data_IF_272139430269
#
_entry.id   IF_272139430269
#
_cell.length_a   1.000
_cell.length_b   1.000
_cell.length_c   1.000
_cell.angle_alpha   90.00
_cell.angle_beta   90.00
_cell.angle_gamma   90.00
#
_symmetry.space_group_name_H-M   'P 1'
#
loop_
_entity.id
_entity.type
_entity.pdbx_description
1 polymer ?
#
# COMPACT_ATOMS: atom_id res chain seq x y z
N UNK A 1 -12.51 -24.54 42.55
CA UNK A 1 -13.01 -22.43 42.53
C UNK A 1 -11.48 -22.34 43.13
N UNK A 2 -10.66 -21.43 42.18
CA UNK A 2 -9.83 -20.71 43.45
C UNK A 2 -9.61 -19.64 41.82
N UNK A 3 -10.29 -18.59 43.12
CA UNK A 3 -10.08 -16.92 42.21
C UNK A 3 -8.97 -15.92 42.71
N UNK A 4 -7.72 -16.36 41.96
CA UNK A 4 -6.64 -15.21 42.71
C UNK A 4 -7.17 -14.21 42.12
N UNK A 5 -7.08 -12.89 42.74
CA UNK A 5 -7.42 -11.48 42.49
C UNK A 5 -6.17 -10.74 42.55
N UNK A 6 -5.10 -10.89 41.49
CA UNK A 6 -3.94 -10.34 41.50
C UNK A 6 -4.25 -9.05 40.98
N UNK A 7 -4.35 -8.20 41.86
CA UNK A 7 -3.95 -6.28 41.71
C UNK A 7 -3.11 -5.71 40.72
N UNK A 8 -3.31 -4.73 39.25
CA UNK A 8 -2.35 -4.28 38.79
C UNK A 8 -1.12 -3.65 39.54
N UNK A 9 -0.12 -4.15 39.55
CA UNK A 9 0.70 -2.97 40.04
C UNK A 9 1.18 -1.46 39.32
N UNK A 10 0.40 -0.60 39.61
CA UNK A 10 0.74 0.59 39.35
C UNK A 10 1.77 0.94 40.12
N UNK A 11 3.07 0.98 39.10
CA UNK A 11 4.38 1.99 39.45
C UNK A 11 3.88 2.90 38.39
N UNK A 12 3.93 3.94 39.56
CA UNK A 12 4.14 5.69 39.22
C UNK A 12 5.76 5.95 38.89
N UNK A 13 6.28 6.44 37.86
CA UNK A 13 7.62 6.90 37.59
C UNK A 13 7.53 8.61 38.57
N UNK A 14 8.55 8.20 39.27
CA UNK A 14 8.46 9.70 40.30
C UNK A 14 9.19 10.42 39.21
N UNK A 15 8.73 11.62 39.14
CA UNK A 15 9.35 12.26 37.89
C UNK A 15 10.37 13.83 38.99
N UNK A 16 10.99 13.66 38.94
CA UNK A 16 12.60 14.72 39.70
C UNK A 16 12.61 15.52 38.28
N UNK A 17 12.39 16.83 38.17
CA UNK A 17 13.05 17.75 37.21
C UNK A 17 14.03 17.85 37.09
N UNK A 18 14.79 17.41 36.46
CA UNK A 18 16.55 17.18 35.78
C UNK A 18 16.21 17.90 34.64
N UNK A 19 16.45 19.21 34.29
CA UNK A 19 16.86 20.06 33.29
C UNK A 19 18.35 19.43 32.26
N UNK A 20 18.18 18.36 32.02
CA UNK A 20 19.38 18.01 31.18
C UNK A 20 19.03 17.92 29.71
N UNK A 21 20.11 18.23 28.51
CA UNK A 21 20.24 18.53 27.52
C UNK A 21 19.12 17.45 26.96
N UNK A 22 18.18 17.79 26.08
CA UNK A 22 16.97 17.17 25.39
C UNK A 22 18.17 16.05 24.00
N UNK A 23 17.76 14.92 24.71
CA UNK A 23 18.63 13.59 24.12
C UNK A 23 17.85 13.23 23.10
N UNK A 24 18.01 14.55 21.82
CA UNK A 24 17.41 14.10 20.09
C UNK A 24 17.91 13.39 19.70
N UNK A 25 18.80 12.18 20.24
CA UNK A 25 19.26 11.06 19.85
C UNK A 25 18.60 9.57 19.51
N UNK A 26 16.98 10.37 19.00
CA UNK A 26 16.41 9.23 18.10
C UNK A 26 16.47 9.84 16.81
N UNK A 27 18.18 9.40 16.69
CA UNK A 27 18.32 9.60 14.81
C UNK A 27 16.87 9.61 13.87
N UNK A 28 16.97 10.74 13.01
CA UNK A 28 16.28 10.96 11.71
C UNK A 28 16.67 9.79 11.03
N UNK A 29 15.94 8.55 11.09
CA UNK A 29 15.93 7.65 10.43
C UNK A 29 14.92 8.14 9.33
N UNK A 30 15.00 8.38 8.13
CA UNK A 30 13.87 8.83 7.07
C UNK A 30 12.62 7.27 6.76
N UNK A 31 11.71 7.72 7.55
CA UNK A 31 10.75 6.79 7.91
C UNK A 31 10.11 7.15 7.47
N UNK A 32 8.50 6.90 6.27
CA UNK A 32 8.27 8.05 6.07
C UNK A 32 7.88 8.72 4.42
N UNK A 33 8.14 8.14 3.75
CA UNK A 33 8.06 8.89 2.35
C UNK A 33 6.72 8.05 1.78
N UNK A 34 5.73 9.05 1.34
CA UNK A 34 4.20 7.92 0.29
C UNK A 34 3.79 8.74 -0.53
N UNK A 35 4.45 9.55 -1.02
CA UNK A 35 3.79 10.37 -2.37
C UNK A 35 5.60 11.31 -2.86
N UNK A 36 5.97 10.77 -3.92
CA UNK A 36 7.32 11.58 -4.50
C UNK A 36 7.36 12.53 -5.67
N UNK A 37 6.06 12.83 -6.43
CA UNK A 37 5.47 13.47 -7.40
C UNK A 37 3.72 12.96 -7.70
N UNK A 38 3.07 14.67 -7.50
CA UNK A 38 1.85 14.00 -8.18
C UNK A 38 1.62 15.03 -9.11
N UNK A 39 1.16 15.03 -10.77
CA UNK A 39 0.84 15.57 -11.64
C UNK A 39 -0.30 15.56 -12.45
N UNK A 40 -1.14 16.35 -12.82
CA UNK A 40 -2.51 16.18 -13.47
C UNK A 40 -2.16 15.61 -14.91
N UNK A 41 -2.73 14.72 -15.25
CA UNK A 41 -2.29 14.58 -16.70
C UNK A 41 -3.40 15.27 -17.65
N UNK A 42 -4.76 15.12 -16.91
CA UNK A 42 -5.76 15.37 -17.79
C UNK A 42 -6.59 15.97 -16.82
N UNK A 43 -7.74 16.87 -17.58
CA UNK A 43 -8.72 17.43 -16.32
C UNK A 43 -9.24 16.36 -15.53
N UNK A 44 -9.33 14.68 -15.64
CA UNK A 44 -9.96 14.00 -14.96
C UNK A 44 -8.43 13.13 -14.41
N UNK A 45 -8.02 12.99 -14.76
CA UNK A 45 -6.58 12.15 -14.64
C UNK A 45 -5.68 12.60 -13.97
N UNK A 46 -5.55 12.10 -12.46
CA UNK A 46 -4.10 12.60 -11.65
C UNK A 46 -3.07 11.28 -11.48
N UNK A 47 -2.19 11.68 -11.43
CA UNK A 47 -0.76 10.48 -12.06
C UNK A 47 0.01 10.88 -10.81
N UNK A 48 0.17 9.85 -9.36
CA UNK A 48 0.61 9.67 -8.60
C UNK A 48 1.66 8.78 -8.41
N UNK A 49 2.83 8.99 -8.25
CA UNK A 49 4.24 8.08 -8.27
C UNK A 49 4.25 8.17 -6.41
N UNK A 50 4.70 7.15 -6.13
CA UNK A 50 5.21 6.66 -4.75
C UNK A 50 6.25 5.92 -4.63
N UNK A 51 6.76 5.83 -3.11
CA UNK A 51 8.31 5.56 -2.97
C UNK A 51 8.58 4.78 -1.24
N UNK A 52 8.81 4.09 -1.50
CA UNK A 52 9.44 3.82 0.10
C UNK A 52 8.18 2.99 0.23
N UNK A 53 7.96 2.99 1.64
CA UNK A 53 7.01 2.13 2.52
C UNK A 53 5.95 3.43 2.71
N UNK A 54 4.59 2.56 2.66
CA UNK A 54 3.08 2.81 3.07
C UNK A 54 2.61 2.28 3.39
N UNK A 55 2.14 2.66 4.84
CA UNK A 55 1.81 1.88 6.21
C UNK A 55 0.50 2.31 6.82
N UNK A 56 0.18 2.44 7.73
CA UNK A 56 -1.17 3.14 8.72
C UNK A 56 -0.23 4.64 9.09
N UNK A 57 1.25 4.85 9.49
CA UNK A 57 1.15 6.02 9.64
C UNK A 57 2.10 7.08 8.73
N UNK A 58 2.58 6.31 7.66
CA UNK A 58 2.73 7.06 6.41
C UNK A 58 1.83 7.40 5.30
N UNK A 59 0.75 7.03 5.39
CA UNK A 59 -0.31 7.08 4.55
C UNK A 59 -0.71 8.57 4.38
N UNK A 60 -0.95 9.38 5.55
CA UNK A 60 -1.63 10.27 5.87
C UNK A 60 -1.56 11.50 4.66
N UNK A 61 -0.27 11.63 4.08
CA UNK A 61 0.00 12.82 2.36
C UNK A 61 -0.89 12.22 1.49
N UNK A 62 -0.51 10.70 1.32
CA UNK A 62 -1.73 10.02 -0.11
C UNK A 62 -2.84 10.84 0.38
N UNK A 63 -3.60 10.29 1.80
CA UNK A 63 -5.56 10.53 1.81
C UNK A 63 -5.59 12.25 1.78
N UNK A 64 -5.07 12.73 2.30
CA UNK A 64 -4.79 13.87 1.88
C UNK A 64 -5.16 14.61 0.97
N UNK A 65 -3.82 14.06 -0.18
CA UNK A 65 -3.86 14.21 -1.96
C UNK A 65 -5.05 13.90 -2.57
N UNK A 66 -5.71 12.33 -1.92
CA UNK A 66 -6.16 12.14 -2.91
C UNK A 66 -8.19 12.91 -2.60
N UNK A 67 -7.61 12.94 -1.12
CA UNK A 67 -9.12 13.77 -0.55
C UNK A 67 -9.46 15.25 -1.65
N UNK A 68 -8.28 15.70 -1.32
CA UNK A 68 -8.32 17.24 -2.78
C UNK A 68 -8.48 16.85 -4.02
N UNK A 69 -8.20 15.95 -4.71
CA UNK A 69 -8.10 15.40 -5.95
C UNK A 69 -9.73 15.34 -6.31
N UNK A 70 -10.28 14.85 -5.40
CA UNK A 70 -11.48 14.03 -5.19
C UNK A 70 -12.73 15.79 -5.04
N UNK A 71 -12.38 16.71 -4.19
CA UNK A 71 -13.22 18.02 -4.26
C UNK A 71 -12.69 18.51 -5.89
N UNK A 72 -11.51 18.45 -5.99
CA UNK A 72 -11.28 19.30 -7.80
C UNK A 72 -11.56 18.64 -8.44
N UNK A 73 -12.56 17.46 -8.38
CA UNK A 73 -12.77 16.70 -9.58
C UNK A 73 -12.35 15.41 -10.75
N UNK A 74 -11.62 15.52 -9.81
CA UNK A 74 -10.68 14.04 -10.41
C UNK A 74 -11.00 12.97 -10.07
N UNK A 75 -11.38 12.16 -11.66
CA UNK A 75 -12.28 10.86 -11.31
C UNK A 75 -11.21 9.69 -11.56
N UNK A 76 -9.97 9.85 -12.01
CA UNK A 76 -8.96 8.89 -12.32
C UNK A 76 -7.96 9.01 -11.60
N UNK A 77 -7.47 7.61 -11.14
CA UNK A 77 -6.06 7.39 -10.47
C UNK A 77 -5.16 6.92 -11.03
N UNK A 78 -3.94 7.57 -11.85
CA UNK A 78 -2.59 6.54 -12.17
C UNK A 78 -1.72 6.50 -11.33
N UNK A 79 -1.28 5.06 -10.25
CA UNK A 79 -0.70 5.19 -8.99
C UNK A 79 0.35 4.51 -9.73
N UNK A 80 1.95 5.15 -9.80
CA UNK A 80 3.11 4.47 -10.04
C UNK A 80 3.60 3.82 -8.46
N UNK A 81 3.82 2.67 -8.52
CA UNK A 81 4.10 2.03 -7.55
C UNK A 81 5.63 1.12 -7.61
N UNK A 82 6.14 1.40 -8.54
CA UNK A 82 7.62 1.04 -9.20
C UNK A 82 8.42 1.13 -7.94
N UNK A 83 8.95 1.82 -7.03
CA UNK A 83 9.30 2.77 -5.62
C UNK A 83 9.07 2.38 -4.81
N UNK A 84 7.80 1.64 -4.92
CA UNK A 84 7.25 1.22 -3.36
C UNK A 84 7.71 -0.17 -2.73
N UNK A 85 8.43 -0.13 -1.76
CA UNK A 85 9.41 -1.35 -0.71
C UNK A 85 8.61 -1.82 0.04
N UNK A 86 7.24 -1.06 0.81
CA UNK A 86 6.27 -1.76 1.49
C UNK A 86 5.48 -1.38 1.23
N UNK A 87 4.33 -2.35 1.77
CA UNK A 87 2.71 -1.76 1.64
C UNK A 87 1.67 -2.45 2.38
N UNK A 88 0.88 -1.68 3.04
CA UNK A 88 -0.08 -2.46 4.23
C UNK A 88 -1.35 -2.38 3.49
N UNK A 89 -2.29 -2.54 4.93
CA UNK A 89 -3.72 -2.90 4.43
C UNK A 89 -4.48 -1.11 4.62
N UNK A 90 -3.70 -0.11 4.75
CA UNK A 90 -3.40 1.16 5.11
C UNK A 90 -3.60 1.70 3.63
N UNK A 91 -2.82 1.64 2.32
CA UNK A 91 -2.76 1.70 1.16
C UNK A 91 -4.32 1.10 0.79
N UNK A 92 -4.42 -0.08 1.35
CA UNK A 92 -5.07 -0.80 0.24
C UNK A 92 -6.97 -0.24 0.67
N UNK A 93 -6.84 -0.12 2.07
CA UNK A 93 -7.98 1.12 2.35
C UNK A 93 -7.97 2.40 1.48
N UNK A 94 -7.32 3.30 1.46
CA UNK A 94 -7.08 4.50 0.50
C UNK A 94 -7.57 3.84 -0.72
N UNK A 95 -7.30 2.97 -1.33
CA UNK A 95 -7.43 2.94 -2.44
C UNK A 95 -9.06 2.25 -3.11
N UNK A 96 -9.23 1.41 -2.20
CA UNK A 96 -10.68 0.75 -2.16
C UNK A 96 -11.78 2.26 -2.05
N UNK A 97 -11.87 2.69 -1.05
CA UNK A 97 -12.21 4.44 -0.76
C UNK A 97 -12.11 5.33 -2.04
N UNK A 98 -11.24 4.92 -2.49
CA UNK A 98 -11.29 6.07 -3.99
C UNK A 98 -12.18 5.09 -4.89
N UNK A 99 -11.67 4.12 -5.41
CA UNK A 99 -12.80 3.42 -5.97
C UNK A 99 -14.19 3.31 -6.09
N UNK A 100 -14.96 2.90 -4.78
CA UNK A 100 -16.17 2.72 -4.03
C UNK A 100 -16.96 4.21 -4.67
N UNK A 101 -16.62 5.12 -4.59
CA UNK A 101 -16.97 6.45 -5.16
C UNK A 101 -17.02 6.84 -6.63
N UNK A 102 -17.00 5.45 -7.83
CA UNK A 102 -17.43 5.28 -8.69
C UNK A 102 -16.14 5.47 -9.65
N UNK A 103 -14.85 5.78 -8.83
CA UNK A 103 -14.02 6.83 -9.85
C UNK A 103 -12.61 5.52 -9.65
N UNK A 104 -12.45 5.76 -10.97
CA UNK A 104 -10.90 4.69 -11.44
C UNK A 104 -9.73 4.84 -10.71
N UNK A 105 -9.08 3.65 -10.68
CA UNK A 105 -7.44 3.65 -10.37
C UNK A 105 -7.02 2.21 -11.27
N UNK A 106 -5.83 3.02 -11.78
CA UNK A 106 -4.84 2.24 -12.72
C UNK A 106 -3.81 2.02 -11.81
N UNK A 107 -3.07 0.76 -11.16
CA UNK A 107 -1.73 0.64 -11.23
C UNK A 107 -0.61 0.80 -12.02
N UNK A 108 0.54 1.18 -11.66
CA UNK A 108 1.94 0.88 -12.45
C UNK A 108 3.14 0.62 -12.13
N UNK A 109 3.73 0.46 -12.44
CA UNK A 109 4.82 -0.32 -11.55
C UNK A 109 4.61 -1.56 -10.42
N UNK A 110 4.03 -2.57 -10.70
CA UNK A 110 3.37 -3.05 -9.60
C UNK A 110 4.74 -3.97 -9.18
N UNK A 111 4.53 -4.03 -8.01
CA UNK A 111 5.81 -4.91 -7.21
C UNK A 111 5.51 -6.25 -6.45
N UNK A 112 5.97 -7.31 -6.99
CA UNK A 112 5.74 -8.41 -5.72
C UNK A 112 4.84 -7.82 -5.16
N UNK A 113 5.18 -7.35 -3.80
CA UNK A 113 4.43 -7.00 -2.98
C UNK A 113 3.67 -6.65 -3.03
N UNK A 114 3.15 -5.88 -4.20
CA UNK A 114 1.87 -4.64 -4.32
C UNK A 114 0.92 -5.92 -4.97
N UNK A 115 1.63 -6.57 -5.67
CA UNK A 115 0.56 -7.97 -6.63
C UNK A 115 -0.03 -8.47 -5.08
N UNK A 116 0.89 -9.41 -4.35
CA UNK A 116 0.52 -9.95 -3.25
C UNK A 116 -0.75 -9.59 -2.83
N UNK A 117 -0.71 -8.18 -1.84
CA UNK A 117 -1.44 -7.12 -1.38
C UNK A 117 -2.83 -6.86 -1.97
N UNK A 118 -2.68 -6.38 -3.48
CA UNK A 118 -3.68 -6.23 -4.44
C UNK A 118 -4.57 -7.94 -4.66
N UNK A 119 -3.67 -8.77 -4.72
CA UNK A 119 -4.66 -10.08 -4.28
C UNK A 119 -5.08 -10.88 -3.60
N UNK A 120 -4.74 -10.34 -2.47
CA UNK A 120 -5.58 -10.68 -0.76
C UNK A 120 -6.79 -9.46 -0.46
N UNK A 121 -6.59 -8.56 -1.12
CA UNK A 121 -7.79 -7.24 -1.41
C UNK A 121 -8.61 -7.22 -2.51
N UNK A 122 -8.45 -7.91 -3.76
CA UNK A 122 -9.72 -7.71 -4.52
C UNK A 122 -9.81 -9.13 -5.51
N UNK A 123 -8.47 -10.21 -4.68
CA UNK A 123 -9.17 -11.64 -5.28
C UNK A 123 -7.62 -10.99 -6.05
N UNK A 124 -7.02 -12.63 -6.96
CA UNK A 124 -6.05 -12.65 -7.59
C UNK A 124 -6.58 -12.22 -9.03
N UNK A 125 -5.92 -11.44 -9.94
CA UNK A 125 -6.13 -10.87 -11.35
C UNK A 125 -5.53 -12.65 -11.88
N UNK A 126 -6.59 -12.88 -12.88
CA UNK A 126 -6.33 -14.17 -13.53
C UNK A 126 -4.41 -14.33 -14.13
N UNK A 127 -4.14 -15.40 -13.92
CA UNK A 127 -2.05 -15.12 -14.18
C UNK A 127 -2.11 -15.21 -15.59
N UNK A 128 -1.87 -14.61 -15.97
CA UNK A 128 -1.65 -14.08 -17.60
C UNK A 128 -1.11 -15.73 -17.84
N UNK A 129 -2.15 -16.75 -18.43
CA UNK A 129 -1.49 -18.12 -18.56
C UNK A 129 -0.58 -17.93 -19.60
N UNK A 130 0.87 -18.39 -18.78
CA UNK A 130 1.72 -18.88 -19.47
C UNK A 130 1.32 -19.74 -20.73
N UNK A 131 0.68 -19.51 -22.18
CA UNK A 131 -0.03 -20.23 -23.03
C UNK A 131 0.93 -22.17 -22.70
N UNK A 132 0.96 -23.19 -22.07
CA UNK A 132 1.80 -24.09 -21.97
C UNK A 132 0.91 -24.33 -23.39
N UNK A 133 2.43 -24.44 -24.69
CA UNK A 133 2.20 -25.37 -25.53
C UNK A 133 1.55 -26.64 -25.30
N UNK A 134 0.54 -26.53 -26.42
CA UNK A 134 0.31 -28.21 -26.28
C UNK A 134 1.75 -28.78 -27.25
N UNK A 135 1.45 -30.02 -26.37
CA UNK A 135 2.08 -31.28 -27.16
C UNK A 135 1.79 -31.63 -28.57
N UNK A 136 2.08 -31.05 -29.77
CA UNK A 136 1.30 -31.62 -31.38
C UNK A 136 1.53 -33.28 -31.01
N UNK A 137 0.39 -34.44 -30.81
CA UNK A 137 0.48 -35.66 -31.48
C UNK A 137 0.67 -35.89 -32.59
N UNK A 138 2.36 -35.82 -32.66
CA UNK A 138 2.17 -36.68 -34.02
C UNK A 138 1.59 -38.07 -33.85
N UNK A 139 0.80 -37.76 -35.57
CA UNK A 139 0.02 -39.17 -35.52
C UNK A 139 1.13 -39.72 -36.52
N UNK A 140 1.39 -40.89 -36.20
CA UNK A 140 3.36 -41.77 -36.82
C UNK A 140 1.83 -42.72 -37.39
N UNK A 141 2.21 -42.65 -38.96
CA UNK A 141 1.29 -43.56 -40.14
C UNK A 141 1.98 -44.78 -39.81
N UNK A 142 1.74 -45.76 -39.58
CA UNK A 142 2.02 -47.34 -40.02
C UNK A 142 0.66 -47.65 -40.91
N UNK A 143 0.09 -48.43 -41.44
CA UNK A 143 1.61 -49.15 -42.51
C UNK A 143 1.09 -50.58 -42.92
N UNK A 144 0.25 -50.78 -43.60
CA UNK A 144 -0.13 -51.88 -44.14
C UNK A 144 -1.40 -52.36 -44.78
#
# INVERSE_FOLDING_TARGET
MSTASNLPILTAPTVTPGTGPIDQGAETAPCGISVRSCSVVDEQTLRVELHGEVDHYSAGPLRVLLAAASTLGHRRLVLDTSRVTFADSALLRILTDWTEHGRRLRLTGVTPAMERLRAAAWGASPPTARRRARPRRETVGEGV
#
